data_IF_660482289289
#
_entry.id   IF_660482289289
#
_cell.length_a   1.000
_cell.length_b   1.000
_cell.length_c   1.000
_cell.angle_alpha   90.00
_cell.angle_beta   90.00
_cell.angle_gamma   90.00
#
_symmetry.space_group_name_H-M   'P 1'
#
loop_
_entity.id
_entity.type
_entity.pdbx_description
1 polymer ?
#
# COMPACT_ATOMS: atom_id res chain seq x y z
N UNK A 1 5.37 -11.78 4.07
CA UNK A 1 5.04 -11.84 5.14
C UNK A 1 4.23 -12.58 5.22
N UNK A 2 4.32 -13.61 6.38
CA UNK A 2 3.10 -14.07 6.75
C UNK A 2 3.59 -14.06 8.32
N UNK A 3 2.40 -13.70 9.19
CA UNK A 3 2.23 -12.96 10.23
C UNK A 3 0.95 -13.82 10.84
N UNK A 4 1.08 -15.15 11.66
CA UNK A 4 0.53 -15.69 12.52
C UNK A 4 -1.25 -14.96 12.89
N UNK A 5 -1.91 -15.71 12.53
CA UNK A 5 -3.38 -15.07 12.19
C UNK A 5 -4.08 -13.69 11.84
N UNK A 6 -2.72 -13.84 10.75
CA UNK A 6 -3.35 -12.54 9.53
C UNK A 6 -2.95 -12.74 7.81
N UNK A 7 -4.06 -12.85 7.77
CA UNK A 7 -4.30 -12.88 6.15
C UNK A 7 -4.39 -11.77 5.05
N UNK A 8 -3.37 -11.99 4.31
CA UNK A 8 -2.65 -10.53 3.50
C UNK A 8 -3.41 -10.49 1.99
N UNK A 9 -4.37 -9.85 1.60
CA UNK A 9 -5.41 -10.20 0.42
C UNK A 9 -4.85 -8.86 -0.43
N UNK A 10 -4.75 -9.00 -1.82
CA UNK A 10 -5.08 -8.00 -2.92
C UNK A 10 -5.89 -7.30 -3.20
N UNK A 11 -6.02 -5.90 -2.97
CA UNK A 11 -7.44 -5.11 -2.85
C UNK A 11 -8.06 -5.19 -4.07
N UNK A 12 -6.91 -5.15 -5.05
CA UNK A 12 -7.05 -4.97 -6.79
C UNK A 12 -7.61 -3.25 -6.98
N UNK A 13 -7.92 -2.24 -5.89
CA UNK A 13 -7.99 -1.03 -6.54
C UNK A 13 -9.28 -0.45 -5.15
N UNK A 14 -8.96 0.93 -4.61
CA UNK A 14 -10.16 1.44 -4.15
C UNK A 14 -11.52 1.18 -4.24
N UNK A 15 -11.96 1.42 -5.12
CA UNK A 15 -13.07 1.59 -5.61
C UNK A 15 -14.05 0.39 -5.41
N UNK A 16 -13.29 -0.81 -5.02
CA UNK A 16 -14.58 -1.67 -4.54
C UNK A 16 -14.31 -2.25 -2.95
N UNK A 17 -13.56 -1.17 -1.93
CA UNK A 17 -13.64 -1.37 -0.66
C UNK A 17 -15.06 -1.36 -0.15
N UNK A 18 -15.36 -0.43 -0.33
CA UNK A 18 -17.09 -0.19 0.38
C UNK A 18 -17.52 -2.41 0.08
N UNK A 19 -17.35 -2.51 -1.08
CA UNK A 19 -18.06 -3.48 -1.44
C UNK A 19 -17.24 -4.68 -0.33
N UNK A 20 -15.93 -4.99 -0.38
CA UNK A 20 -15.07 -5.89 0.09
C UNK A 20 -15.71 -5.24 1.70
N UNK A 21 -15.38 -4.55 2.27
CA UNK A 21 -15.86 -4.76 3.80
C UNK A 21 -17.13 -4.98 3.88
N UNK A 22 -18.55 -4.49 3.01
CA UNK A 22 -19.54 -5.65 3.56
C UNK A 22 -19.61 -6.60 3.14
N UNK A 23 -18.87 -7.53 2.23
CA UNK A 23 -18.44 -8.52 2.21
C UNK A 23 -17.67 -9.45 3.59
N UNK A 24 -16.77 -8.65 3.48
CA UNK A 24 -15.91 -9.34 4.59
C UNK A 24 -16.29 -9.34 6.24
N UNK A 25 -17.50 -8.11 6.29
CA UNK A 25 -18.05 -7.96 7.90
C UNK A 25 -17.38 -7.91 9.21
N UNK A 26 -16.16 -6.80 8.90
CA UNK A 26 -15.66 -6.63 9.91
C UNK A 26 -15.86 -6.55 11.22
N UNK A 27 -15.64 -6.85 12.12
CA UNK A 27 -15.95 -7.20 13.68
C UNK A 27 -14.90 -7.18 15.03
N UNK A 28 -14.87 -7.04 16.21
CA UNK A 28 -13.93 -6.90 17.38
C UNK A 28 -12.91 -8.44 17.41
N UNK A 29 -13.85 -9.35 16.55
CA UNK A 29 -12.99 -10.74 16.65
C UNK A 29 -12.02 -10.95 14.80
N UNK A 30 -12.52 -10.33 14.21
CA UNK A 30 -12.43 -10.12 13.11
C UNK A 30 -11.92 -8.87 12.23
N UNK A 31 -10.66 -8.03 12.27
CA UNK A 31 -10.72 -6.79 12.37
C UNK A 31 -10.12 -6.71 10.90
N UNK A 32 -9.95 -5.61 10.35
CA UNK A 32 -9.93 -5.51 8.33
C UNK A 32 -9.19 -4.16 8.96
N UNK A 33 -7.69 -4.30 8.13
CA UNK A 33 -6.56 -3.18 7.90
C UNK A 33 -6.70 -3.26 6.24
N UNK A 34 -6.30 -1.96 5.48
CA UNK A 34 -6.41 -1.61 4.41
C UNK A 34 -5.48 -0.83 4.31
N UNK A 35 -4.08 -0.93 3.30
CA UNK A 35 -3.33 -0.26 2.98
C UNK A 35 -3.83 0.65 1.69
N UNK A 36 -3.67 1.53 1.70
CA UNK A 36 -4.35 2.73 -0.37
C UNK A 36 -3.01 3.55 -0.28
N UNK A 37 -3.76 3.20 -2.13
CA UNK A 37 -2.21 4.63 -2.39
C UNK A 37 -3.32 6.47 -2.07
N UNK A 38 -2.58 7.30 -2.16
CA UNK A 38 -2.95 8.38 -1.89
C UNK A 38 -3.96 8.96 -0.73
N UNK A 39 -3.91 8.04 0.38
CA UNK A 39 -5.11 8.65 1.33
C UNK A 39 -5.04 9.98 1.68
N UNK A 40 -5.09 11.18 1.23
CA UNK A 40 -4.89 12.45 1.19
C UNK A 40 -6.65 13.16 1.27
N UNK A 41 -6.38 14.35 2.05
CA UNK A 41 -8.00 14.68 2.12
C UNK A 41 -7.98 15.55 1.03
N UNK A 42 -9.27 15.49 0.43
CA UNK A 42 -10.52 15.66 -0.88
C UNK A 42 -9.85 14.44 -1.62
N UNK A 43 -9.06 13.93 -1.71
CA UNK A 43 -9.02 12.59 -2.67
C UNK A 43 -10.70 11.58 -2.27
N UNK A 44 -10.59 10.80 -3.92
CA UNK A 44 -11.39 9.70 -4.11
C UNK A 44 -11.20 8.72 -2.60
N UNK A 45 -10.04 8.28 -2.77
CA UNK A 45 -9.19 7.41 -1.21
C UNK A 45 -10.20 7.96 -0.06
N UNK A 46 -9.75 9.33 0.23
CA UNK A 46 -10.63 9.85 1.28
C UNK A 46 -11.50 9.81 1.47
N UNK A 47 -12.53 9.74 0.52
CA UNK A 47 -13.68 9.91 0.56
C UNK A 47 -14.58 8.27 0.53
N UNK A 48 -13.74 7.53 0.01
CA UNK A 48 -14.53 6.36 0.50
C UNK A 48 -14.02 5.72 1.74
N UNK A 49 -12.59 5.97 2.48
CA UNK A 49 -12.42 5.55 3.42
C UNK A 49 -13.29 6.24 4.51
N UNK A 50 -13.63 7.61 4.54
CA UNK A 50 -14.91 7.89 5.04
C UNK A 50 -16.15 7.10 5.14
N UNK A 51 -16.79 6.78 4.13
CA UNK A 51 -18.02 6.18 3.45
C UNK A 51 -17.97 4.23 4.56
N UNK A 52 -16.10 3.85 4.31
CA UNK A 52 -16.01 2.72 5.33
C UNK A 52 -16.22 3.32 6.56
N UNK A 53 -15.49 4.04 6.98
CA UNK A 53 -15.26 3.60 8.72
C UNK A 53 -16.71 5.00 9.47
N UNK A 54 -17.36 5.57 8.69
CA UNK A 54 -18.77 5.57 8.93
C UNK A 54 -20.05 4.33 8.81
N UNK A 55 -19.69 3.43 8.05
CA UNK A 55 -20.45 2.43 7.82
C UNK A 55 -20.10 1.30 8.88
N UNK A 56 -21.32 -0.03 8.37
CA UNK A 56 -21.20 -1.05 9.22
C UNK A 56 -20.18 -1.63 9.83
N UNK A 57 -19.09 -2.28 10.54
CA UNK A 57 -17.88 -2.97 10.93
C UNK A 57 -16.94 -1.71 10.44
N UNK A 58 -17.43 -0.08 10.61
CA UNK A 58 -16.17 1.14 10.23
C UNK A 58 -15.61 1.09 11.70
N UNK A 59 -15.56 0.92 12.78
CA UNK A 59 -15.14 0.79 13.96
C UNK A 59 -14.16 -0.36 13.85
N UNK A 60 -14.32 -1.38 13.18
CA UNK A 60 -12.90 -2.69 13.19
C UNK A 60 -12.42 -2.70 12.25
N UNK A 61 -12.40 -1.79 11.34
CA UNK A 61 -11.78 -1.44 10.01
C UNK A 61 -10.98 0.24 10.07
N UNK A 62 -9.77 -0.24 9.95
CA UNK A 62 -8.69 0.73 10.13
C UNK A 62 -8.21 0.52 8.47
N UNK A 63 -8.12 1.76 7.65
CA UNK A 63 -7.62 2.64 6.66
C UNK A 63 -6.43 3.35 6.69
N UNK A 64 -5.40 3.23 5.77
CA UNK A 64 -4.20 3.65 6.08
C UNK A 64 -3.79 3.86 4.56
N UNK A 65 -2.99 5.23 4.37
CA UNK A 65 -1.96 5.47 3.36
C UNK A 65 -0.63 5.74 3.28
N UNK A 66 -0.40 4.95 2.41
CA UNK A 66 1.42 5.44 2.07
C UNK A 66 1.40 6.45 0.90
N UNK A 67 2.61 7.38 1.47
CA UNK A 67 3.17 8.78 0.93
C UNK A 67 3.68 8.49 -0.94
N UNK A 68 3.59 7.53 -0.71
CA UNK A 68 4.20 7.09 -2.52
C UNK A 68 3.01 7.20 -3.57
N UNK A 69 4.02 7.52 -4.78
CA UNK A 69 3.11 7.45 -5.99
C UNK A 69 2.45 5.79 -6.24
N UNK A 70 3.82 5.05 -6.32
CA UNK A 70 3.20 3.58 -5.97
C UNK A 70 4.07 2.75 -4.95
N UNK A 71 3.33 1.72 -4.07
CA UNK A 71 4.19 0.95 -3.12
C UNK A 71 5.62 0.62 -3.19
N UNK A 72 5.81 0.33 -4.71
CA UNK A 72 7.63 -0.35 -4.47
C UNK A 72 8.30 1.12 -4.65
N UNK A 73 7.86 2.07 -4.44
CA UNK A 73 8.86 3.48 -4.03
C UNK A 73 9.30 3.53 -2.50
N UNK A 74 8.31 2.68 -1.95
CA UNK A 74 8.94 2.71 -0.67
C UNK A 74 9.96 1.50 -0.54
N UNK A 75 10.55 1.03 -1.75
CA UNK A 75 11.87 0.30 -1.47
C UNK A 75 12.86 1.27 -1.45
N UNK A 76 14.01 1.45 -0.86
CA UNK A 76 15.29 2.10 -1.09
C UNK A 76 15.77 1.91 -2.15
N UNK A 77 16.08 3.07 -2.77
CA UNK A 77 16.70 3.56 -4.30
C UNK A 77 17.82 2.65 -4.50
N UNK A 78 18.76 3.00 -3.35
CA UNK A 78 20.19 2.53 -2.96
C UNK A 78 19.93 1.14 -3.65
N UNK A 79 19.08 0.12 -3.41
CA UNK A 79 19.08 -1.06 -3.35
C UNK A 79 19.15 -1.14 -4.99
N UNK A 80 18.63 -0.51 -5.45
CA UNK A 80 18.76 -0.57 -6.94
C UNK A 80 19.56 0.22 -7.47
N UNK A 81 20.44 0.75 -7.07
CA UNK A 81 21.62 1.57 -7.65
C UNK A 81 21.48 2.64 -7.72
N UNK A 82 20.74 3.47 -7.06
CA UNK A 82 19.74 4.75 -7.47
C UNK A 82 20.21 5.62 -6.02
N UNK A 83 20.80 6.89 -6.28
CA UNK A 83 20.52 7.94 -4.63
C UNK A 83 19.61 8.04 -4.33
N UNK A 84 18.48 8.59 -5.68
CA UNK A 84 17.01 8.87 -5.13
C UNK A 84 16.36 8.28 -6.20
N UNK A 85 15.11 8.23 -5.69
CA UNK A 85 13.94 7.76 -6.78
C UNK A 85 13.62 9.28 -7.33
N UNK A 86 13.94 8.95 -8.70
CA UNK A 86 13.34 10.22 -9.72
C UNK A 86 11.96 10.98 -9.28
N UNK A 87 11.74 12.54 -9.53
CA UNK A 87 10.75 13.28 -9.36
C UNK A 87 10.15 13.56 -10.35
N UNK A 88 9.11 12.68 -10.89
CA UNK A 88 7.98 12.76 -11.41
C UNK A 88 6.23 13.30 -11.60
N UNK A 89 6.07 14.50 -12.06
CA UNK A 89 4.70 14.54 -11.86
C UNK A 89 4.02 13.52 -11.29
N UNK A 90 3.02 13.58 -10.97
CA UNK A 90 1.58 12.22 -10.97
C UNK A 90 1.22 12.06 -11.87
N UNK A 91 0.55 12.82 -12.85
CA UNK A 91 -0.33 12.46 -13.76
C UNK A 91 0.64 12.55 -14.73
N UNK A 92 2.24 12.49 -14.81
CA UNK A 92 2.81 12.26 -16.25
C UNK A 92 3.56 10.98 -16.00
N UNK A 93 3.54 10.29 -16.94
CA UNK A 93 4.80 8.93 -17.11
C UNK A 93 5.54 8.65 -16.24
N UNK A 94 5.56 8.86 -14.75
CA UNK A 94 6.61 8.62 -14.07
C UNK A 94 7.17 7.24 -13.87
N UNK A 95 6.08 6.04 -14.61
CA UNK A 95 6.93 4.90 -14.86
C UNK A 95 8.15 4.33 -16.31
N UNK A 96 7.86 5.67 -16.96
CA UNK A 96 9.28 6.14 -17.74
C UNK A 96 10.06 6.65 -17.22
N UNK A 97 10.26 7.62 -16.23
CA UNK A 97 11.26 8.13 -15.50
C UNK A 97 11.91 7.18 -15.11
N UNK A 98 11.25 6.28 -13.83
CA UNK A 98 11.59 4.99 -13.04
C UNK A 98 12.40 4.16 -14.69
N UNK A 99 12.10 3.59 -15.14
CA UNK A 99 12.49 2.93 -16.55
C UNK A 99 13.88 3.58 -16.85
N UNK A 100 13.73 4.85 -17.27
CA UNK A 100 14.74 5.66 -17.92
C UNK A 100 16.13 5.53 -16.50
N UNK A 101 16.06 5.88 -15.26
CA UNK A 101 16.39 5.95 -14.12
C UNK A 101 17.47 4.35 -14.06
N UNK A 102 16.44 3.25 -14.62
CA UNK A 102 17.37 2.04 -14.33
C UNK A 102 17.84 1.18 -15.74
N UNK A 103 17.93 2.23 -16.69
CA UNK A 103 18.56 2.03 -17.81
C UNK A 103 18.27 1.24 -18.61
N UNK A 104 16.75 1.77 -18.71
CA UNK A 104 15.75 0.99 -19.82
C UNK A 104 14.71 2.19 -20.47
N UNK A 105 15.28 2.43 -21.77
CA UNK A 105 15.08 3.86 -22.03
C UNK A 105 13.19 3.90 -22.77
N UNK A 106 12.76 2.74 -22.85
CA UNK A 106 12.10 2.41 -23.60
C UNK A 106 10.75 1.59 -22.98
N UNK A 107 10.07 2.28 -22.10
CA UNK A 107 9.13 2.10 -21.22
C UNK A 107 7.52 1.61 -21.71
N UNK A 108 7.56 0.48 -22.26
CA UNK A 108 6.45 0.11 -22.66
C UNK A 108 5.90 -1.00 -21.65
N UNK A 109 4.68 -1.92 -21.59
CA UNK A 109 4.27 -3.20 -20.60
C UNK A 109 5.07 -3.71 -20.05
N UNK A 110 5.59 -4.09 -20.87
CA UNK A 110 6.69 -5.48 -20.54
C UNK A 110 7.96 -4.96 -19.85
N UNK A 111 8.37 -3.38 -20.26
CA UNK A 111 9.51 -3.15 -19.74
C UNK A 111 9.32 -2.47 -17.82
N UNK A 112 8.19 -1.95 -18.19
CA UNK A 112 7.43 -1.50 -16.73
C UNK A 112 7.23 -2.61 -15.65
N UNK A 113 6.72 -3.91 -16.30
CA UNK A 113 6.63 -4.62 -15.48
C UNK A 113 7.88 -5.84 -14.85
N UNK A 114 8.65 -5.38 -15.74
CA UNK A 114 10.45 -6.43 -15.43
C UNK A 114 11.28 -4.98 -14.85
N UNK A 115 10.92 -4.02 -14.71
CA UNK A 115 11.49 -2.93 -14.00
C UNK A 115 10.99 -2.82 -12.16
N UNK A 116 10.01 -3.28 -12.47
CA UNK A 116 9.19 -3.69 -10.76
C UNK A 116 9.45 -5.13 -10.32
N UNK A 117 9.56 -6.03 -11.04
CA UNK A 117 10.26 -7.70 -10.42
C UNK A 117 11.75 -7.44 -10.57
N UNK A 118 12.67 -6.44 -11.01
CA UNK A 118 13.72 -6.18 -10.44
C UNK A 118 13.46 -5.51 -9.06
N UNK A 119 12.66 -4.44 -9.16
CA UNK A 119 12.73 -3.55 -7.78
C UNK A 119 12.31 -4.25 -6.45
N UNK A 120 11.20 -5.59 -6.81
CA UNK A 120 11.25 -6.19 -5.82
C UNK A 120 11.84 -7.49 -5.34
N UNK A 121 12.67 -7.86 -6.41
CA UNK A 121 13.72 -8.78 -5.88
C UNK A 121 14.88 -8.31 -4.86
N UNK A 122 15.18 -6.87 -4.52
CA UNK A 122 15.54 -6.51 -3.74
C UNK A 122 15.72 -6.50 -2.52
N UNK A 123 14.31 -6.41 -2.59
CA UNK A 123 13.68 -6.79 -1.12
C UNK A 123 13.72 -8.17 -0.07
N UNK A 124 14.70 -7.92 0.50
CA UNK A 124 15.04 -9.20 1.59
C UNK A 124 14.66 -9.01 3.21
N UNK A 125 14.37 -7.96 3.38
CA UNK A 125 14.00 -7.62 4.69
C UNK A 125 13.65 -6.53 4.73
N UNK A 126 12.87 -5.84 6.29
CA UNK A 126 12.32 -4.67 6.43
C UNK A 126 13.49 -3.60 6.13
N UNK A 127 14.47 -3.85 6.32
CA UNK A 127 15.69 -2.46 6.28
C UNK A 127 15.84 -1.95 4.89
N UNK A 128 15.67 -2.77 3.67
CA UNK A 128 15.34 -2.66 2.28
C UNK A 128 13.78 -1.27 2.30
N UNK A 129 13.24 -1.38 2.88
CA UNK A 129 12.15 -0.56 2.74
C UNK A 129 12.24 0.89 3.48
N UNK A 130 11.71 1.75 3.32
CA UNK A 130 11.03 2.74 3.83
C UNK A 130 10.52 2.95 4.65
N UNK A 131 11.28 3.86 6.04
CA UNK A 131 10.23 3.87 7.45
C UNK A 131 8.72 4.37 7.29
N UNK A 132 8.56 4.75 6.23
CA UNK A 132 7.04 5.72 6.54
C UNK A 132 6.64 4.25 5.96
N UNK A 133 6.60 3.46 5.33
CA UNK A 133 6.25 2.25 5.01
C UNK A 133 6.04 1.27 6.25
N UNK A 134 6.97 0.97 6.36
CA UNK A 134 7.09 0.36 7.56
C UNK A 134 5.68 0.51 8.88
N UNK A 135 6.10 1.97 8.99
CA UNK A 135 5.14 2.80 10.02
C UNK A 135 3.85 2.57 10.06
N UNK A 136 3.36 2.32 8.70
CA UNK A 136 1.96 2.23 8.09
C UNK A 136 1.52 0.45 8.58
N UNK A 137 2.60 0.03 8.00
CA UNK A 137 2.45 -1.67 8.04
C UNK A 137 2.24 -2.70 9.86
N UNK A 138 2.99 -1.78 10.41
CA UNK A 138 2.98 -1.86 12.04
C UNK A 138 1.63 -1.46 12.70
N UNK A 139 1.23 -0.26 12.25
CA UNK A 139 0.14 0.48 12.53
C UNK A 139 -1.14 -0.68 12.45
N UNK A 140 -1.30 -0.93 10.76
CA UNK A 140 -2.35 -2.16 10.58
C UNK A 140 -2.62 -3.63 11.51
N UNK A 141 -1.20 -3.98 11.30
CA UNK A 141 -0.74 -5.40 12.28
C UNK A 141 -0.95 -4.93 13.37
N UNK A 142 -0.81 -3.82 14.58
CA UNK A 142 -1.25 -3.78 15.72
C UNK A 142 -2.77 -3.04 15.77
N UNK A 143 -3.33 -2.66 14.55
CA UNK A 143 -4.94 -2.51 15.00
C UNK A 143 -5.66 -4.26 14.42
N UNK A 144 -5.14 -4.96 13.52
CA UNK A 144 -5.91 -5.92 13.28
C UNK A 144 -5.23 -7.39 14.46
N UNK A 145 -4.47 -6.95 15.19
CA UNK A 145 -4.25 -8.13 16.04
C UNK A 145 -4.37 -7.84 17.61
N UNK A 146 -4.74 -6.69 17.74
CA UNK A 146 -5.73 -6.49 19.04
C UNK A 146 -6.95 -7.17 19.48
N UNK A 147 -6.73 -7.94 20.68
CA UNK A 147 -7.61 -8.59 21.33
C UNK A 147 -9.23 -7.76 21.46
N UNK A 148 -9.98 -8.80 20.72
CA UNK A 148 -11.19 -8.10 21.64
C UNK A 148 -11.50 -8.03 22.83
N UNK A 149 -11.90 -6.26 22.84
CA UNK A 149 -12.30 -5.82 24.48
C UNK A 149 -13.07 -6.23 25.08
N UNK A 150 -12.65 -6.63 26.65
CA UNK A 150 -13.42 -7.27 27.40
C UNK A 150 -15.00 -6.32 27.33
N UNK A 151 -16.37 -7.35 26.97
CA UNK A 151 -17.49 -5.94 26.97
C UNK A 151 -17.96 -6.59 28.46
#
# INVERSE_FOLDING_TARGET
LRIEGVVVEHLGGVDDLVEIVAKFRPGPRRRLGVLVDHLVAGSKEARIAEVVRRGPGGSDTLVVGHPYVDIWQAVKPQRVGLAAWPRVPRHIEWKHGVCDALGWPHADQADIAAAWRRIRSQVRDWTDLEPALIGRVEELIDFVTQPAGDE
#
